data_IF_247968717575
#
_entry.id   IF_247968717575
#
_cell.length_a   1.000
_cell.length_b   1.000
_cell.length_c   1.000
_cell.angle_alpha   90.00
_cell.angle_beta   90.00
_cell.angle_gamma   90.00
#
_symmetry.space_group_name_H-M   'P 1'
#
loop_
_entity.id
_entity.type
_entity.pdbx_description
1 polymer ?
#
# COMPACT_ATOMS: atom_id res chain seq x y z
N UNK A 1 5.26 -15.95 14.72
CA UNK A 1 4.87 -15.18 15.99
C UNK A 1 6.08 -15.06 16.73
N UNK A 2 5.92 -16.63 17.56
CA UNK A 2 7.28 -16.76 19.09
C UNK A 2 8.40 -16.08 18.15
N UNK A 3 9.56 -16.81 17.04
CA UNK A 3 10.40 -16.47 16.61
C UNK A 3 10.51 -15.08 16.21
N UNK A 4 9.36 -13.87 15.91
CA UNK A 4 9.49 -12.68 15.14
C UNK A 4 9.58 -11.68 16.28
N UNK A 5 9.21 -12.28 17.61
CA UNK A 5 9.60 -11.76 18.85
C UNK A 5 10.79 -11.40 19.67
N UNK A 6 11.36 -12.67 19.22
CA UNK A 6 12.76 -13.44 19.60
C UNK A 6 14.00 -12.22 18.76
N UNK A 7 13.45 -12.27 17.73
CA UNK A 7 14.82 -11.88 16.89
C UNK A 7 14.73 -9.95 16.88
N UNK A 8 12.70 -9.55 17.35
CA UNK A 8 13.25 -8.15 17.29
C UNK A 8 13.82 -7.99 18.85
N UNK A 9 14.13 -8.43 19.47
CA UNK A 9 15.13 -8.23 20.99
C UNK A 9 15.89 -8.36 20.77
N UNK A 10 16.78 -9.10 20.21
CA UNK A 10 18.31 -9.39 19.77
C UNK A 10 18.38 -8.63 19.11
N UNK A 11 17.77 -7.55 17.58
CA UNK A 11 17.81 -6.34 16.87
C UNK A 11 17.85 -5.44 17.69
N UNK A 12 16.93 -5.46 18.95
CA UNK A 12 16.88 -4.19 19.91
C UNK A 12 18.21 -3.90 20.09
N UNK A 13 18.62 -5.40 21.27
CA UNK A 13 19.91 -4.71 21.76
C UNK A 13 21.39 -4.63 20.92
N UNK A 14 21.23 -5.51 19.81
CA UNK A 14 22.26 -5.15 18.87
C UNK A 14 22.49 -4.07 18.26
N UNK A 15 21.34 -3.42 17.96
CA UNK A 15 21.55 -1.99 17.78
C UNK A 15 21.67 -0.96 18.25
N UNK A 16 21.42 -1.36 20.06
CA UNK A 16 21.29 -0.05 20.33
C UNK A 16 23.10 0.12 21.03
N UNK A 17 23.41 -1.57 21.22
CA UNK A 17 25.27 -1.67 21.45
C UNK A 17 26.16 -1.00 20.06
N UNK A 18 25.59 -1.31 19.15
CA UNK A 18 26.28 -0.57 17.84
C UNK A 18 26.21 1.01 17.69
N UNK A 19 24.86 1.55 18.16
CA UNK A 19 24.81 2.94 18.30
C UNK A 19 25.72 3.36 19.47
N UNK A 20 25.76 2.75 20.59
CA UNK A 20 26.82 3.38 21.79
C UNK A 20 28.07 3.22 21.73
N UNK A 21 28.54 2.36 20.45
CA UNK A 21 30.00 2.20 20.50
C UNK A 21 30.29 2.90 19.00
N UNK A 22 29.19 3.50 18.36
CA UNK A 22 29.68 4.30 17.56
C UNK A 22 29.60 5.69 18.04
N UNK A 23 28.30 6.19 19.13
CA UNK A 23 28.70 7.24 19.44
C UNK A 23 29.95 7.29 20.74
N UNK A 24 30.63 6.12 21.31
CA UNK A 24 32.03 6.59 22.01
C UNK A 24 32.97 6.79 20.98
N UNK A 25 32.89 7.48 19.43
CA UNK A 25 33.87 7.08 19.01
C UNK A 25 34.04 8.51 18.19
N UNK A 26 32.68 9.57 18.63
CA UNK A 26 32.69 11.24 18.40
C UNK A 26 33.33 12.17 19.29
N UNK A 27 34.45 12.84 19.15
CA UNK A 27 34.72 13.80 19.93
C UNK A 27 34.09 14.85 19.46
N UNK A 28 33.42 15.00 20.70
CA UNK A 28 32.47 16.33 21.13
C UNK A 28 33.08 17.64 21.35
N UNK A 29 34.25 17.94 21.63
CA UNK A 29 34.77 19.24 21.58
C UNK A 29 35.26 19.44 19.84
N UNK A 30 35.58 18.33 18.82
CA UNK A 30 35.63 18.91 17.95
C UNK A 30 34.51 19.34 16.99
N UNK A 31 33.27 18.23 17.24
CA UNK A 31 31.86 18.11 16.86
C UNK A 31 31.53 19.53 17.20
N UNK A 32 32.04 20.53 17.98
CA UNK A 32 31.42 21.73 18.36
C UNK A 32 32.23 22.99 17.54
N UNK A 33 33.55 22.54 17.64
CA UNK A 33 33.81 23.49 16.68
C UNK A 33 33.69 23.98 15.07
N UNK A 34 33.26 22.94 14.71
CA UNK A 34 32.96 23.06 13.10
C UNK A 34 31.74 22.37 12.73
N UNK A 35 30.46 23.22 13.13
CA UNK A 35 28.97 22.71 13.06
C UNK A 35 28.45 23.26 11.69
N UNK A 36 29.12 24.10 10.97
CA UNK A 36 29.16 24.01 9.59
C UNK A 36 29.75 23.02 8.65
N UNK A 37 30.60 22.54 8.74
CA UNK A 37 31.46 21.29 8.57
C UNK A 37 30.62 20.02 8.24
N UNK A 38 29.74 20.07 9.53
CA UNK A 38 28.49 18.67 9.86
C UNK A 38 27.28 19.05 9.18
N UNK A 39 26.73 20.55 9.02
CA UNK A 39 25.78 20.83 8.21
C UNK A 39 25.93 20.17 6.57
N UNK A 40 27.15 20.90 5.96
CA UNK A 40 27.53 20.84 5.13
C UNK A 40 27.44 18.96 4.57
N UNK A 41 28.36 18.52 5.10
CA UNK A 41 28.35 16.56 5.04
C UNK A 41 27.12 16.31 5.05
N UNK A 42 26.34 16.93 5.78
CA UNK A 42 24.40 16.18 5.99
C UNK A 42 23.71 16.85 4.58
N UNK A 43 24.05 17.79 4.56
CA UNK A 43 23.28 18.84 2.99
C UNK A 43 23.89 17.86 1.58
N UNK A 44 25.13 17.33 1.72
CA UNK A 44 25.95 16.63 1.19
C UNK A 44 24.84 15.12 0.73
N UNK A 45 25.55 14.63 2.09
CA UNK A 45 25.35 12.97 2.62
C UNK A 45 23.80 12.34 1.92
N UNK A 46 22.75 13.14 2.67
CA UNK A 46 21.42 12.54 2.62
C UNK A 46 20.80 12.71 1.13
N UNK A 47 21.03 14.38 0.18
CA UNK A 47 20.58 14.34 -1.19
C UNK A 47 20.82 13.56 -2.23
N UNK A 48 22.40 13.03 -1.88
CA UNK A 48 23.31 12.05 -3.02
C UNK A 48 23.05 11.01 -2.60
N UNK A 49 22.77 9.68 -1.30
CA UNK A 49 22.28 8.90 -0.77
C UNK A 49 20.37 8.57 -1.53
N UNK A 50 19.99 10.04 -1.41
CA UNK A 50 18.40 9.87 -2.15
C UNK A 50 18.25 9.68 -3.54
N UNK A 51 19.19 10.01 -4.24
CA UNK A 51 19.51 10.65 -5.09
C UNK A 51 20.16 9.36 -6.48
N UNK A 52 21.09 8.39 -5.43
CA UNK A 52 21.79 7.25 -6.12
C UNK A 52 20.78 5.86 -5.57
N UNK A 53 19.73 6.09 -4.57
CA UNK A 53 18.71 5.00 -4.38
C UNK A 53 17.80 4.90 -5.36
N UNK A 54 17.56 6.22 -5.76
CA UNK A 54 16.11 6.08 -7.07
C UNK A 54 17.06 5.95 -8.00
N UNK A 55 18.05 6.49 -8.80
CA UNK A 55 18.68 6.56 -10.02
C UNK A 55 18.98 4.88 -10.11
N UNK A 56 19.39 3.92 -9.14
CA UNK A 56 19.56 2.90 -9.03
C UNK A 56 18.09 1.91 -9.29
N UNK A 57 17.25 2.36 -8.63
CA UNK A 57 15.98 1.60 -8.75
C UNK A 57 15.53 1.81 -9.96
N UNK A 58 15.47 3.29 -10.79
CA UNK A 58 14.87 3.55 -11.80
C UNK A 58 15.49 2.66 -13.41
N UNK A 59 16.69 1.91 -13.00
CA UNK A 59 17.05 1.25 -13.82
C UNK A 59 16.09 -0.67 -13.69
N UNK A 60 15.27 -0.52 -12.66
CA UNK A 60 14.57 -1.61 -12.30
C UNK A 60 12.99 -0.91 -13.34
N UNK A 61 11.96 -1.99 -13.48
CA UNK A 61 10.93 -1.63 -13.97
C UNK A 61 9.72 -0.69 -13.09
N UNK A 62 10.16 -0.59 -11.59
CA UNK A 62 9.54 0.34 -10.55
C UNK A 62 9.47 1.43 -11.08
N UNK A 63 8.08 2.28 -10.30
CA UNK A 63 6.98 3.96 -10.94
C UNK A 63 8.27 4.52 -10.19
N UNK A 64 8.44 5.55 -10.91
CA UNK A 64 9.11 6.80 -10.84
C UNK A 64 8.73 7.82 -9.49
N UNK A 65 7.72 7.49 -9.03
CA UNK A 65 7.03 8.28 -7.70
C UNK A 65 7.75 6.85 -6.47
N UNK A 66 7.47 5.85 -6.93
CA UNK A 66 7.85 4.81 -5.83
C UNK A 66 9.46 4.49 -6.07
N UNK A 67 10.51 5.02 -6.88
CA UNK A 67 11.57 4.75 -6.58
C UNK A 67 11.93 6.29 -5.82
N UNK A 68 11.31 7.37 -5.95
CA UNK A 68 11.32 8.32 -4.95
C UNK A 68 11.14 8.38 -3.44
N UNK A 69 10.03 7.56 -3.18
CA UNK A 69 9.53 7.18 -1.62
C UNK A 69 10.50 6.33 -1.43
N UNK A 70 11.34 5.23 -1.84
CA UNK A 70 11.97 4.47 -1.64
C UNK A 70 13.47 4.83 -1.17
N UNK A 71 14.11 5.63 -2.28
CA UNK A 71 14.98 6.78 -2.25
C UNK A 71 15.07 7.73 -1.15
N UNK A 72 14.02 8.30 -0.84
CA UNK A 72 13.76 9.20 0.31
C UNK A 72 14.30 8.22 2.38
N UNK A 73 13.37 7.13 1.81
CA UNK A 73 13.41 5.89 2.99
C UNK A 73 14.12 5.67 3.10
N UNK A 74 15.46 5.39 1.80
CA UNK A 74 16.55 4.56 2.19
C UNK A 74 17.89 5.71 2.07
N UNK A 75 17.62 7.41 1.97
CA UNK A 75 18.76 8.18 2.31
C UNK A 75 19.00 8.37 3.31
N UNK A 76 18.93 7.94 4.55
CA UNK A 76 20.06 8.06 5.70
C UNK A 76 20.72 7.27 5.51
N UNK A 77 22.20 7.65 6.37
CA UNK A 77 23.43 6.94 7.09
C UNK A 77 23.10 5.50 6.99
N UNK A 78 23.99 4.61 6.27
CA UNK A 78 23.97 3.09 7.02
C UNK A 78 24.92 2.82 8.43
N UNK A 79 24.68 1.64 8.99
CA UNK A 79 25.17 1.24 9.80
C UNK A 79 27.12 1.09 9.38
N UNK A 80 26.95 0.45 8.62
CA UNK A 80 28.43 0.06 7.74
C UNK A 80 29.38 1.05 7.95
N UNK A 81 28.82 2.25 7.50
CA UNK A 81 29.73 3.66 7.11
C UNK A 81 29.84 4.03 8.27
N UNK A 82 29.65 4.15 9.55
CA UNK A 82 29.96 4.27 10.55
C UNK A 82 31.24 3.44 11.30
N UNK A 83 31.03 2.25 10.78
CA UNK A 83 31.94 0.95 11.16
C UNK A 83 33.44 1.55 10.49
N UNK A 84 33.42 1.85 9.00
CA UNK A 84 34.34 2.03 8.07
C UNK A 84 34.83 3.51 8.35
N UNK A 85 34.13 4.71 8.63
CA UNK A 85 34.90 5.78 8.83
C UNK A 85 35.55 5.26 10.47
N UNK A 86 34.77 4.67 11.36
CA UNK A 86 35.40 4.52 12.35
C UNK A 86 37.18 3.52 12.05
N UNK A 87 37.28 3.07 11.42
CA UNK A 87 38.59 2.40 11.26
C UNK A 87 39.23 3.53 10.27
N UNK A 88 38.74 4.19 9.66
CA UNK A 88 39.54 5.23 8.81
C UNK A 88 40.15 6.38 10.07
N UNK A 89 39.36 6.31 11.12
CA UNK A 89 39.66 7.57 11.96
C UNK A 89 40.81 6.72 12.73
N UNK A 90 40.57 5.61 13.22
CA UNK A 90 41.75 4.78 14.19
C UNK A 90 43.20 4.50 13.34
N UNK A 91 42.93 3.89 11.94
CA UNK A 91 44.54 4.38 11.01
C UNK A 91 44.65 5.45 10.78
N UNK A 92 44.55 6.52 11.27
CA UNK A 92 44.75 8.11 10.52
C UNK A 92 44.95 7.84 9.44
N UNK A 93 44.42 7.37 8.31
CA UNK A 93 44.11 7.56 6.92
C UNK A 93 43.32 8.35 6.12
N UNK A 94 42.88 9.53 7.38
CA UNK A 94 42.73 10.90 7.00
C UNK A 94 42.66 11.41 8.19
N UNK A 95 42.75 12.39 7.92
CA UNK A 95 42.84 13.36 9.22
C UNK A 95 41.30 13.73 10.11
N UNK A 96 41.52 13.73 11.61
CA UNK A 96 40.58 13.76 12.24
C UNK A 96 39.49 14.52 12.24
N UNK A 97 40.10 16.20 11.52
CA UNK A 97 39.39 17.31 11.61
C UNK A 97 38.35 17.14 10.29
N UNK A 98 38.27 15.82 9.28
CA UNK A 98 37.90 16.06 8.05
C UNK A 98 37.03 14.83 8.42
N UNK A 99 37.26 13.39 9.58
CA UNK A 99 36.42 12.40 9.37
C UNK A 99 35.60 12.73 10.67
N UNK A 100 35.43 13.69 11.48
CA UNK A 100 34.70 13.41 12.70
C UNK A 100 33.68 14.25 12.39
N UNK A 101 33.17 15.65 11.37
CA UNK A 101 32.51 15.94 10.88
C UNK A 101 31.49 14.67 10.28
N UNK A 102 32.17 14.33 9.71
CA UNK A 102 31.43 12.93 8.30
C UNK A 102 30.56 12.32 9.58
N UNK A 103 31.50 11.72 10.68
CA UNK A 103 30.78 10.57 11.47
C UNK A 103 29.79 11.48 12.46
N UNK A 104 29.46 12.75 13.04
CA UNK A 104 28.30 13.32 13.41
C UNK A 104 27.27 13.23 12.19
N UNK A 105 27.43 13.23 10.84
CA UNK A 105 26.79 14.16 9.71
C UNK A 105 25.92 12.99 9.93
N UNK A 106 26.70 11.68 9.82
CA UNK A 106 26.02 10.21 9.59
C UNK A 106 25.46 9.54 10.40
N UNK A 107 25.50 10.15 11.71
CA UNK A 107 24.81 9.53 13.17
C UNK A 107 23.29 10.91 13.43
N UNK A 108 23.59 11.94 12.64
CA UNK A 108 22.71 12.64 12.47
C UNK A 108 21.66 12.35 11.16
N UNK A 109 22.14 11.51 10.08
CA UNK A 109 21.06 11.39 9.09
C UNK A 109 20.33 9.90 9.77
N UNK A 110 20.85 9.31 10.41
CA UNK A 110 20.94 7.61 11.02
C UNK A 110 19.42 8.65 12.11
N UNK A 111 19.11 9.65 12.90
CA UNK A 111 18.25 10.23 13.70
C UNK A 111 17.42 10.73 13.15
N UNK A 112 17.67 11.50 11.45
CA UNK A 112 16.74 12.06 10.62
C UNK A 112 15.63 10.80 9.85
N UNK A 113 16.36 9.22 10.05
CA UNK A 113 15.96 8.86 9.43
C UNK A 113 13.92 8.44 9.66
N UNK A 114 13.42 8.31 10.95
CA UNK A 114 11.80 8.24 11.22
C UNK A 114 11.68 9.64 10.32
N UNK A 115 12.07 10.77 10.64
CA UNK A 115 11.35 11.79 10.04
C UNK A 115 11.61 11.85 8.14
N UNK A 116 12.03 11.33 7.55
CA UNK A 116 12.27 11.11 6.34
C UNK A 116 11.31 10.04 5.89
N UNK A 117 11.00 8.90 6.81
CA UNK A 117 10.06 7.77 6.63
C UNK A 117 9.06 8.21 6.95
N UNK A 118 8.54 9.30 7.66
CA UNK A 118 7.36 9.94 7.71
C UNK A 118 6.63 10.96 6.45
N UNK A 119 7.88 11.53 6.25
CA UNK A 119 6.86 12.67 5.29
C UNK A 119 7.45 12.07 3.74
N UNK A 120 8.08 11.05 3.43
CA UNK A 120 8.31 10.90 1.88
C UNK A 120 7.52 10.32 0.92
N UNK A 121 6.87 10.12 1.64
CA UNK A 121 5.05 10.53 0.51
C UNK A 121 5.37 12.03 -0.39
N UNK A 122 4.97 12.58 0.62
CA UNK A 122 4.89 14.01 0.76
C UNK A 122 6.14 14.88 -0.59
N UNK A 123 7.38 14.69 0.24
CA UNK A 123 9.02 14.75 -0.61
C UNK A 123 8.93 14.20 -2.06
N UNK A 124 8.45 12.96 -1.97
CA UNK A 124 8.31 12.14 -3.18
C UNK A 124 7.28 12.58 -3.75
N UNK A 125 6.07 13.35 -4.06
CA UNK A 125 5.70 13.82 -4.61
C UNK A 125 5.78 14.84 -5.08
N UNK A 126 6.76 15.95 -4.26
CA UNK A 126 7.65 17.20 -4.76
C UNK A 126 8.19 17.20 -5.43
N UNK A 127 9.16 16.11 -5.53
CA UNK A 127 10.12 15.88 -6.09
C UNK A 127 10.02 15.29 -7.60
N UNK A 128 8.94 14.42 -7.66
CA UNK A 128 8.33 13.58 -9.11
C UNK A 128 7.92 14.67 -9.68
N UNK A 129 6.96 16.03 -9.36
CA UNK A 129 6.33 16.97 -10.07
C UNK A 129 7.65 18.34 -11.10
N UNK A 130 8.80 18.12 -9.98
CA UNK A 130 9.70 18.62 -10.33
C UNK A 130 10.43 18.44 -11.50
N UNK A 131 10.38 17.05 -11.82
CA UNK A 131 11.04 16.45 -12.94
C UNK A 131 10.35 16.12 -13.81
N UNK A 132 9.67 17.01 -14.54
CA UNK A 132 8.83 16.68 -16.06
C UNK A 132 8.59 15.94 -17.00
N UNK A 133 8.24 14.48 -16.09
CA UNK A 133 8.93 12.91 -17.01
C UNK A 133 7.38 13.10 -17.05
N UNK A 134 6.56 13.28 -18.16
CA UNK A 134 4.91 12.61 -18.59
C UNK A 134 5.52 11.11 -18.35
N UNK A 135 5.39 10.53 -17.47
CA UNK A 135 5.68 9.05 -17.34
C UNK A 135 4.91 8.33 -18.99
N UNK A 136 6.09 8.00 -19.61
CA UNK A 136 5.11 7.01 -20.59
C UNK A 136 4.76 5.82 -20.12
N UNK A 137 2.60 5.89 -20.56
CA UNK A 137 2.23 4.37 -20.04
C UNK A 137 2.82 3.35 -19.86
N UNK A 138 2.93 2.71 -18.43
CA UNK A 138 3.72 1.81 -18.08
C UNK A 138 3.60 0.50 -19.09
N UNK A 139 4.22 -0.22 -19.97
CA UNK A 139 3.60 -1.09 -20.66
C UNK A 139 2.58 -2.05 -20.19
N UNK A 140 2.39 -2.17 -18.94
CA UNK A 140 1.23 -2.91 -18.41
C UNK A 140 -0.40 -1.84 -18.81
N UNK A 141 0.03 -0.75 -18.44
CA UNK A 141 -1.53 0.41 -18.99
C UNK A 141 -1.58 0.25 -20.01
N UNK A 142 -0.71 0.31 -21.30
CA UNK A 142 -0.76 0.36 -22.82
C UNK A 142 -1.14 -1.48 -22.92
N UNK A 143 -0.76 -2.55 -22.47
CA UNK A 143 -1.34 -3.32 -22.72
C UNK A 143 -2.67 -3.34 -21.82
N UNK A 144 -2.66 -3.27 -21.02
CA UNK A 144 -4.32 -3.29 -20.28
C UNK A 144 -5.34 -2.63 -21.26
N UNK A 145 -4.89 -0.85 -21.42
CA UNK A 145 -5.88 -0.25 -22.57
C UNK A 145 -6.05 -0.97 -23.57
N UNK A 146 -5.21 -1.99 -24.53
CA UNK A 146 -4.99 -2.69 -25.51
C UNK A 146 -6.07 -3.89 -25.50
N UNK A 147 -5.95 -4.24 -24.31
CA UNK A 147 -6.68 -5.56 -24.23
C UNK A 147 -8.59 -5.29 -23.77
N UNK A 148 -8.31 -4.04 -23.27
CA UNK A 148 -9.57 -3.83 -22.34
C UNK A 148 -10.43 -2.68 -22.93
N UNK A 149 -9.85 -2.06 -24.81
CA UNK A 149 -10.44 -1.02 -25.77
C UNK A 149 -12.08 -1.70 -25.61
N UNK A 150 -12.42 -2.30 -25.98
CA UNK A 150 -13.59 -3.50 -26.41
C UNK A 150 -14.41 -3.51 -24.89
N UNK A 151 -14.19 -3.40 -23.85
CA UNK A 151 -14.85 -3.39 -22.59
C UNK A 151 -15.88 -2.30 -22.61
N UNK A 152 -16.77 -2.41 -22.54
CA UNK A 152 -18.18 -1.53 -22.28
C UNK A 152 -19.20 -2.00 -21.60
N UNK A 153 -19.43 -1.21 -20.65
CA UNK A 153 -20.49 -1.30 -18.96
C UNK A 153 -20.43 -2.96 -18.58
N UNK A 154 -18.79 -2.81 -18.23
CA UNK A 154 -18.35 -3.99 -17.95
C UNK A 154 -18.01 -3.52 -15.71
N UNK A 155 -17.63 -4.83 -15.61
CA UNK A 155 -17.32 -4.67 -14.09
C UNK A 155 -16.22 -4.93 -13.98
N UNK A 156 -15.45 -3.81 -13.27
CA UNK A 156 -13.68 -4.11 -12.93
C UNK A 156 -14.14 -4.59 -11.36
N UNK A 157 -13.07 -5.64 -11.10
CA UNK A 157 -12.92 -6.39 -9.93
C UNK A 157 -11.25 -6.14 -9.31
N UNK A 158 -11.05 -4.96 -8.21
CA UNK A 158 -9.75 -5.09 -7.63
C UNK A 158 -9.77 -5.89 -6.81
N UNK A 159 -8.50 -7.18 -6.86
CA UNK A 159 -8.08 -7.83 -6.32
C UNK A 159 -8.15 -9.13 -6.57
N UNK A 160 -7.29 -10.26 -6.84
CA UNK A 160 -7.51 -11.41 -7.45
C UNK A 160 -7.45 -12.54 -5.98
N UNK A 161 -7.49 -12.04 -4.56
CA UNK A 161 -7.76 -13.04 -3.89
C UNK A 161 -9.17 -13.94 -4.04
N UNK A 162 -9.43 -14.76 -2.97
CA UNK A 162 -10.29 -15.84 -2.70
C UNK A 162 -11.37 -15.15 -3.36
N UNK A 163 -11.97 -14.04 -2.47
CA UNK A 163 -13.11 -13.45 -2.73
C UNK A 163 -13.05 -12.98 -4.25
N UNK A 164 -11.95 -12.07 -4.99
CA UNK A 164 -11.93 -11.76 -5.97
C UNK A 164 -12.48 -12.79 -7.30
N UNK A 165 -11.22 -13.82 -6.94
CA UNK A 165 -11.87 -14.87 -7.95
C UNK A 165 -13.25 -15.77 -8.07
N UNK A 166 -13.37 -15.76 -6.88
CA UNK A 166 -15.41 -16.52 -6.37
C UNK A 166 -15.94 -15.48 -7.37
N UNK A 167 -16.00 -14.21 -7.39
CA UNK A 167 -16.58 -12.85 -7.88
C UNK A 167 -16.89 -13.37 -9.24
N UNK A 168 -15.65 -13.25 -9.54
CA UNK A 168 -14.93 -13.40 -11.23
C UNK A 168 -15.56 -14.45 -11.71
N UNK A 169 -15.29 -15.73 -11.41
CA UNK A 169 -15.80 -16.91 -11.32
C UNK A 169 -17.71 -17.09 -11.81
N UNK A 170 -18.17 -16.07 -10.45
CA UNK A 170 -19.99 -16.19 -11.03
C UNK A 170 -20.19 -15.37 -11.82
N UNK A 171 -19.30 -13.85 -12.11
CA UNK A 171 -19.96 -12.71 -13.00
C UNK A 171 -19.42 -13.37 -14.55
N UNK A 172 -18.52 -14.53 -14.43
CA UNK A 172 -18.22 -15.19 -15.78
C UNK A 172 -19.03 -16.17 -16.63
N UNK A 173 -19.99 -17.38 -15.21
CA UNK A 173 -21.02 -18.03 -15.49
C UNK A 173 -22.23 -17.16 -15.77
N UNK A 174 -22.58 -16.09 -15.31
CA UNK A 174 -23.61 -15.30 -15.44
C UNK A 174 -23.51 -14.62 -16.60
N UNK A 175 -22.61 -14.55 -17.49
CA UNK A 175 -22.29 -13.75 -19.01
C UNK A 175 -21.88 -12.27 -18.57
N UNK A 176 -21.62 -12.06 -17.87
CA UNK A 176 -21.06 -10.76 -17.04
C UNK A 176 -19.99 -10.24 -17.78
N UNK A 177 -19.69 -9.11 -18.38
CA UNK A 177 -18.76 -8.71 -18.74
C UNK A 177 -17.77 -8.12 -17.46
N UNK A 178 -16.48 -8.47 -17.35
CA UNK A 178 -15.74 -8.26 -16.31
C UNK A 178 -14.17 -8.28 -16.14
N UNK A 179 -13.22 -7.50 -15.69
CA UNK A 179 -11.81 -8.06 -15.28
C UNK A 179 -11.65 -7.62 -14.46
N UNK A 180 -10.34 -8.32 -13.80
CA UNK A 180 -9.66 -8.45 -12.62
C UNK A 180 -7.83 -7.87 -12.64
N UNK A 181 -7.92 -6.91 -11.33
CA UNK A 181 -6.69 -6.31 -11.39
C UNK A 181 -6.12 -6.37 -10.39
N UNK A 182 -5.20 -7.35 -10.34
CA UNK A 182 -4.00 -7.43 -9.17
C UNK A 182 -2.87 -6.81 -9.13
N UNK A 183 -1.95 -6.55 -8.25
CA UNK A 183 -0.99 -5.96 -8.32
C UNK A 183 -0.23 -6.89 -7.91
N UNK A 184 -0.06 -8.33 -7.01
CA UNK A 184 0.51 -9.34 -7.03
C UNK A 184 1.06 -10.20 -8.34
N UNK A 185 2.24 -9.88 -8.98
CA UNK A 185 2.28 -11.05 -9.95
C UNK A 185 2.09 -12.50 -9.78
N UNK A 186 2.52 -12.87 -8.43
CA UNK A 186 1.96 -14.45 -8.13
C UNK A 186 0.54 -14.71 -8.41
N UNK A 187 -0.23 -13.86 -8.00
CA UNK A 187 -1.31 -14.24 -7.99
C UNK A 187 -2.31 -13.67 -9.28
N UNK A 188 -1.72 -12.94 -10.20
CA UNK A 188 -2.15 -12.77 -11.30
C UNK A 188 -1.96 -14.10 -12.35
N UNK A 189 -0.62 -14.40 -11.77
CA UNK A 189 -0.12 -15.71 -12.63
C UNK A 189 -0.70 -16.91 -12.25
N UNK A 190 -1.43 -17.16 -11.30
CA UNK A 190 -2.41 -18.35 -10.60
C UNK A 190 -3.84 -17.85 -11.31
N UNK A 191 -4.13 -16.60 -11.06
CA UNK A 191 -5.87 -16.75 -11.64
C UNK A 191 -5.81 -16.61 -12.96
N UNK A 192 -4.78 -16.28 -13.42
CA UNK A 192 -4.56 -16.30 -15.09
C UNK A 192 -4.64 -17.89 -15.69
N UNK A 193 -3.71 -18.72 -14.81
CA UNK A 193 -4.36 -20.03 -14.82
C UNK A 193 -5.23 -21.30 -14.43
N UNK A 194 -6.12 -20.68 -14.04
CA UNK A 194 -7.62 -20.59 -13.54
C UNK A 194 -8.38 -20.08 -14.83
N UNK A 195 -8.10 -19.72 -15.84
CA UNK A 195 -8.97 -18.97 -16.73
C UNK A 195 -9.39 -17.59 -16.74
N UNK A 196 -9.32 -16.52 -15.43
CA UNK A 196 -9.93 -15.82 -15.02
C UNK A 196 -8.91 -14.66 -15.83
N UNK A 197 -10.16 -13.68 -16.25
CA UNK A 197 -9.73 -12.31 -16.95
C UNK A 197 -8.96 -11.57 -15.84
N UNK A 198 -7.87 -11.61 -15.52
CA UNK A 198 -6.91 -10.91 -15.01
C UNK A 198 -5.81 -10.10 -15.61
N UNK A 199 -5.91 -8.69 -15.28
CA UNK A 199 -4.62 -7.94 -15.57
C UNK A 199 -3.76 -7.53 -14.20
N UNK A 200 -2.62 -7.67 -14.75
CA UNK A 200 -1.58 -6.95 -13.57
C UNK A 200 -1.42 -5.48 -13.52
N UNK A 201 -1.73 -5.29 -12.67
CA UNK A 201 -1.85 -3.34 -12.20
C UNK A 201 -2.19 -3.41 -10.61
N UNK A 202 -1.57 -2.04 -10.30
CA UNK A 202 -2.36 -1.70 -8.70
C UNK A 202 -3.73 -0.44 -8.81
N UNK A 203 -4.94 -1.48 -8.71
CA UNK A 203 -5.75 -0.52 -8.72
C UNK A 203 -5.98 1.33 -7.43
N UNK A 204 -4.48 1.25 -6.65
CA UNK A 204 -4.36 2.08 -6.31
C UNK A 204 -4.02 3.41 -7.04
N UNK A 205 -3.56 2.95 -8.37
CA UNK A 205 -3.19 4.17 -9.61
C UNK A 205 -4.03 4.31 -10.09
N UNK A 206 -4.58 5.72 -10.16
CA UNK A 206 -5.57 5.90 -11.15
C UNK A 206 -5.19 5.91 -12.80
N UNK A 207 -4.16 6.10 -13.00
CA UNK A 207 -3.97 5.62 -14.70
C UNK A 207 -4.59 4.35 -14.75
N UNK A 208 -3.99 3.39 -13.75
CA UNK A 208 -4.49 1.78 -13.84
C UNK A 208 -5.92 1.40 -14.00
N UNK A 209 -6.44 2.00 -13.12
CA UNK A 209 -7.91 2.60 -13.29
C UNK A 209 -8.60 2.91 -14.65
N UNK A 210 -7.75 3.74 -15.15
CA UNK A 210 -8.30 4.72 -16.54
C UNK A 210 -8.13 3.61 -17.52
N UNK A 211 -6.66 2.65 -17.40
CA UNK A 211 -6.10 1.85 -18.41
C UNK A 211 -7.24 0.68 -18.59
N UNK A 212 -7.77 0.45 -17.74
CA UNK A 212 -8.93 -0.75 -17.22
C UNK A 212 -10.46 -0.31 -17.96
N UNK A 213 -10.69 0.97 -17.87
CA UNK A 213 -11.78 1.55 -18.62
C UNK A 213 -12.59 1.97 -17.82
N UNK A 214 -12.22 2.86 -16.78
CA UNK A 214 -12.39 3.06 -15.54
C UNK A 214 -14.35 4.23 -16.24
N UNK A 215 -13.36 4.95 -17.37
CA UNK A 215 -14.24 5.53 -17.70
C UNK A 215 -15.83 4.89 -18.57
N UNK A 216 -16.00 3.94 -18.91
CA UNK A 216 -16.81 2.53 -19.39
C UNK A 216 -17.38 1.94 -18.04
N UNK A 217 -16.48 1.75 -17.10
CA UNK A 217 -17.24 0.43 -16.01
C UNK A 217 -18.70 1.12 -15.99
N UNK A 218 -19.57 -0.23 -15.73
CA UNK A 218 -20.96 -0.07 -15.10
C UNK A 218 -20.87 -0.41 -13.15
N UNK A 219 -19.53 -0.92 -12.95
CA UNK A 219 -19.24 -1.16 -11.80
C UNK A 219 -18.01 -1.36 -11.13
N UNK A 220 -17.59 -0.65 -9.89
CA UNK A 220 -16.14 -1.50 -9.89
C UNK A 220 -16.59 -1.93 -8.01
N UNK A 221 -15.62 -3.39 -7.62
CA UNK A 221 -15.46 -4.12 -6.77
C UNK A 221 -14.29 -3.80 -5.97
N UNK A 222 -14.10 -3.72 -5.41
CA UNK A 222 -12.86 -3.67 -3.56
C UNK A 222 -12.90 -5.11 -3.45
N UNK A 223 -12.35 -5.84 -3.87
CA UNK A 223 -11.85 -7.10 -2.60
C UNK A 223 -10.91 -7.46 -1.30
N UNK A 224 -10.33 -6.28 -1.68
CA UNK A 224 -8.98 -6.26 -1.02
C UNK A 224 -9.31 -5.70 0.36
N UNK A 225 -8.76 -6.62 2.01
CA UNK A 225 -8.73 -6.35 3.07
C UNK A 225 -8.11 -5.12 3.87
N UNK A 226 -7.78 -4.45 3.20
CA UNK A 226 -6.83 -3.01 3.74
C UNK A 226 -7.77 -1.69 3.58
N UNK A 227 -9.03 -1.65 4.98
CA UNK A 227 -9.73 -0.59 4.57
C UNK A 227 -8.81 1.08 4.06
N UNK A 228 -7.87 0.97 4.27
CA UNK A 228 -7.17 2.77 3.76
C UNK A 228 -6.86 2.56 2.82
N UNK A 229 -6.45 1.33 2.06
CA UNK A 229 -5.99 1.70 0.72
C UNK A 229 -7.62 1.58 -0.26
N UNK A 230 -8.60 1.21 0.39
CA UNK A 230 -9.97 1.14 -0.34
C UNK A 230 -10.72 2.20 -0.29
N UNK A 231 -10.29 3.39 0.87
CA UNK A 231 -10.46 4.50 0.73
C UNK A 231 -10.02 5.22 0.12
N UNK A 232 -9.05 5.42 0.01
CA UNK A 232 -7.87 5.95 -0.88
C UNK A 232 -8.50 6.01 -2.58
N UNK A 233 -8.56 4.58 -2.83
CA UNK A 233 -9.17 4.13 -4.37
C UNK A 233 -10.70 4.69 -4.34
N UNK A 234 -11.17 4.46 -3.48
CA UNK A 234 -12.54 4.58 -3.37
C UNK A 234 -13.10 6.42 -3.69
N UNK A 235 -11.93 7.22 -2.99
CA UNK A 235 -12.03 8.92 -2.84
C UNK A 235 -11.69 8.80 -4.47
N UNK A 236 -10.44 8.57 -5.08
CA UNK A 236 -10.35 8.61 -6.65
C UNK A 236 -11.25 8.08 -7.41
N UNK A 237 -11.75 7.02 -7.25
CA UNK A 237 -13.13 6.95 -8.51
C UNK A 237 -14.00 7.94 -8.15
N UNK A 238 -14.47 8.12 -7.17
CA UNK A 238 -15.45 9.25 -7.02
C UNK A 238 -15.27 10.46 -7.36
N UNK A 239 -13.80 11.48 -7.04
CA UNK A 239 -13.17 12.01 -7.96
C UNK A 239 -13.90 12.45 -9.82
N UNK A 240 -13.43 10.80 -10.06
CA UNK A 240 -13.67 10.80 -11.80
C UNK A 240 -14.90 10.64 -12.29
N UNK A 241 -15.32 9.96 -11.46
CA UNK A 241 -16.77 8.89 -11.69
C UNK A 241 -17.31 9.26 -10.46
N UNK A 242 -18.35 10.68 -10.10
CA UNK A 242 -19.00 10.37 -9.12
C UNK A 242 -20.21 9.74 -8.57
N UNK A 243 -21.12 9.64 -10.17
CA UNK A 243 -22.10 8.11 -10.19
C UNK A 243 -21.76 7.01 -10.00
N UNK A 244 -20.62 6.92 -10.38
CA UNK A 244 -20.31 5.06 -10.46
C UNK A 244 -20.27 4.31 -9.10
N UNK A 245 -21.03 3.27 -9.03
CA UNK A 245 -21.62 2.62 -7.78
C UNK A 245 -20.01 1.65 -7.63
N UNK A 246 -20.07 1.61 -6.46
CA UNK A 246 -18.46 1.24 -5.99
C UNK A 246 -19.07 0.62 -5.09
N UNK A 247 -19.01 -1.18 -5.01
CA UNK A 247 -18.88 -2.29 -3.98
C UNK A 247 -17.66 -2.55 -2.78
N UNK A 248 -17.22 -1.81 -1.56
CA UNK A 248 -16.25 -2.28 -1.16
C UNK A 248 -16.31 -3.41 -0.37
N UNK A 249 -15.11 -4.63 -0.06
CA UNK A 249 -15.83 -5.37 0.83
C UNK A 249 -15.34 -5.39 2.25
N UNK A 250 -15.22 -5.66 3.41
CA UNK A 250 -14.88 -4.73 4.27
C UNK A 250 -14.60 -6.17 5.53
N UNK A 251 -13.86 -5.93 6.45
CA UNK A 251 -13.79 -7.53 7.73
C UNK A 251 -14.30 -6.99 8.53
N UNK A 252 -14.49 -5.68 9.12
CA UNK A 252 -14.80 -5.22 10.52
C UNK A 252 -15.88 -4.17 10.24
N UNK A 253 -16.90 -3.91 10.59
CA UNK A 253 -18.23 -2.92 10.82
C UNK A 253 -16.90 -1.57 11.11
N UNK A 254 -16.06 -1.20 11.89
CA UNK A 254 -15.66 -0.02 12.06
C UNK A 254 -14.16 0.74 10.42
N UNK A 255 -14.51 -1.17 9.95
CA UNK A 255 -13.51 -0.70 8.25
C UNK A 255 -14.82 0.31 7.66
N UNK A 256 -16.60 -0.40 7.82
CA UNK A 256 -17.28 -0.02 6.92
C UNK A 256 -17.54 1.34 7.41
N UNK A 257 -17.34 1.85 8.70
CA UNK A 257 -17.79 3.35 8.64
C UNK A 257 -17.09 4.48 8.10
N UNK A 258 -15.67 4.37 7.55
CA UNK A 258 -15.04 4.88 6.90
C UNK A 258 -15.93 5.28 5.47
N UNK A 259 -16.51 4.49 5.42
CA UNK A 259 -16.83 4.38 3.54
C UNK A 259 -18.94 5.07 3.84
N UNK A 260 -19.21 5.52 5.13
CA UNK A 260 -20.70 6.05 5.25
C UNK A 260 -20.83 7.27 4.56
N UNK A 261 -19.96 8.15 4.48
CA UNK A 261 -19.99 9.79 4.01
C UNK A 261 -19.71 9.70 2.20
N UNK A 262 -19.88 8.39 1.61
CA UNK A 262 -20.04 8.85 0.61
C UNK A 262 -20.99 7.60 -0.46
N UNK A 263 -21.57 8.52 -1.14
CA UNK A 263 -23.20 8.21 -0.89
C UNK A 263 -23.11 6.90 -2.53
N UNK A 264 -22.29 6.77 -3.31
CA UNK A 264 -22.12 5.52 -4.66
C UNK A 264 -20.91 4.67 -4.10
N UNK A 265 -20.83 4.57 -2.77
CA UNK A 265 -20.28 3.38 -1.94
C UNK A 265 -21.13 2.34 -1.44
N UNK A 266 -21.06 1.33 -1.45
CA UNK A 266 -22.03 -0.14 -1.37
C UNK A 266 -20.72 -0.99 0.05
N UNK A 267 -21.11 -1.06 0.92
CA UNK A 267 -20.02 -1.63 1.79
C UNK A 267 -20.89 -3.05 1.93
N UNK A 268 -20.27 -4.38 1.76
CA UNK A 268 -19.97 -5.75 1.41
C UNK A 268 -19.24 -6.31 2.69
N UNK A 269 -20.40 -6.48 4.10
CA UNK A 269 -19.52 -7.02 5.47
C UNK A 269 -19.07 -8.63 5.45
N UNK A 270 -17.86 -8.95 4.91
CA UNK A 270 -17.81 -10.28 4.94
C UNK A 270 -18.11 -11.16 6.08
N UNK A 271 -17.36 -10.68 7.64
CA UNK A 271 -17.52 -11.78 8.44
C UNK A 271 -18.96 -11.50 9.00
N UNK A 272 -20.20 -10.78 8.53
CA UNK A 272 -21.40 -11.54 8.40
C UNK A 272 -21.90 -11.84 7.70
N UNK A 273 -21.67 -11.88 6.18
CA UNK A 273 -22.32 -12.92 4.96
C UNK A 273 -21.35 -14.14 5.72
N UNK A 274 -20.83 -14.54 6.09
CA UNK A 274 -19.68 -15.89 6.36
C UNK A 274 -20.67 -16.14 8.20
N UNK A 275 -21.21 -15.60 8.85
CA UNK A 275 -21.78 -15.79 10.07
C UNK A 275 -23.26 -16.45 9.80
N UNK A 276 -23.92 -15.49 8.66
CA UNK A 276 -25.12 -16.03 8.24
C UNK A 276 -24.74 -17.62 7.29
N UNK A 277 -24.18 -17.34 6.56
CA UNK A 277 -23.53 -18.70 5.82
C UNK A 277 -23.32 -20.11 6.76
N UNK A 278 -22.59 -19.89 8.24
CA UNK A 278 -22.57 -20.45 8.86
C UNK A 278 -23.75 -21.10 9.80
N UNK A 279 -24.45 -20.08 10.16
CA UNK A 279 -25.74 -20.12 11.23
C UNK A 279 -27.02 -21.19 10.43
N UNK A 280 -26.95 -20.79 8.40
CA UNK A 280 -27.63 -21.43 7.58
C UNK A 280 -27.48 -22.72 8.18
N UNK A 281 -26.10 -23.02 8.08
CA UNK A 281 -25.90 -24.80 8.01
C UNK A 281 -25.45 -25.49 9.17
N UNK A 282 -25.63 -24.71 10.48
CA UNK A 282 -25.82 -25.09 11.51
C UNK A 282 -27.66 -25.27 11.73
N UNK A 283 -28.35 -24.18 11.65
CA UNK A 283 -29.55 -24.87 11.91
C UNK A 283 -30.36 -25.98 10.89
N UNK A 284 -29.65 -25.81 9.98
CA UNK A 284 -30.08 -27.32 9.10
C UNK A 284 -29.31 -28.29 9.40
N UNK A 285 -28.49 -28.62 9.81
CA UNK A 285 -28.03 -29.54 10.88
C UNK A 285 -28.49 -29.47 12.03
N UNK A 286 -29.34 -29.00 12.45
CA UNK A 286 -30.23 -29.28 14.37
C UNK A 286 -31.63 -29.77 13.53
N UNK A 287 -31.96 -29.99 11.95
CA UNK A 287 -32.94 -30.23 11.51
C UNK A 287 -34.29 -29.04 11.25
N UNK A 288 -33.87 -27.76 11.65
CA UNK A 288 -34.61 -26.79 11.62
C UNK A 288 -35.48 -26.86 9.26
N UNK A 289 -36.44 -26.62 9.25
CA UNK A 289 -36.82 -26.71 8.20
C UNK A 289 -36.78 -25.47 7.34
N UNK A 290 -36.25 -25.69 6.05
CA UNK A 290 -35.71 -24.41 4.73
C UNK A 290 -36.53 -22.84 5.16
N UNK A 291 -37.33 -23.22 5.25
CA UNK A 291 -38.69 -22.08 5.43
C UNK A 291 -38.80 -21.17 6.73
N UNK A 292 -38.47 -21.94 8.02
CA UNK A 292 -38.01 -21.23 9.63
C UNK A 292 -36.59 -20.65 9.24
N UNK A 293 -35.67 -21.52 8.84
CA UNK A 293 -33.95 -21.18 8.24
C UNK A 293 -34.20 -19.35 7.82
N UNK A 294 -34.77 -19.60 7.03
CA UNK A 294 -34.86 -18.00 5.77
C UNK A 294 -35.52 -17.28 6.36
N UNK A 295 -36.96 -17.43 7.71
CA UNK A 295 -37.10 -16.34 7.89
C UNK A 295 -36.48 -15.94 9.49
N UNK A 296 -36.04 -16.92 9.50
CA UNK A 296 -34.72 -16.51 10.78
C UNK A 296 -33.78 -15.04 10.02
N UNK A 297 -32.91 -15.54 9.11
CA UNK A 297 -32.44 -15.14 8.43
C UNK A 297 -32.51 -13.79 8.24
N UNK A 298 -33.74 -13.61 7.07
CA UNK A 298 -34.29 -12.49 6.57
C UNK A 298 -34.52 -11.47 7.71
N UNK A 299 -35.28 -12.08 8.77
CA UNK A 299 -35.49 -10.95 10.15
C UNK A 299 -34.56 -10.84 10.11
N UNK A 300 -33.08 -11.21 10.55
CA UNK A 300 -32.03 -10.78 11.39
C UNK A 300 -31.16 -9.54 9.84
N UNK A 301 -31.88 -9.84 8.79
CA UNK A 301 -30.65 -9.00 7.79
C UNK A 301 -31.93 -7.77 7.71
N UNK A 302 -32.90 -7.48 8.00
CA UNK A 302 -33.72 -6.36 8.15
C UNK A 302 -33.61 -6.10 9.36
N UNK A 303 -33.18 -6.30 10.59
CA UNK A 303 -32.87 -5.79 12.01
C UNK A 303 -31.65 -4.94 11.76
N UNK A 304 -30.56 -5.50 10.73
CA UNK A 304 -29.16 -5.15 10.52
C UNK A 304 -28.92 -3.62 9.71
N UNK A 305 -30.17 -3.81 8.36
CA UNK A 305 -30.08 -2.85 7.66
C UNK A 305 -30.98 -1.48 8.02
N UNK A 306 -32.21 -1.86 9.20
CA UNK A 306 -32.69 -0.51 9.93
C UNK A 306 -31.90 -0.19 10.71
N UNK A 307 -30.82 -0.52 11.52
CA UNK A 307 -30.03 -0.39 12.46
C UNK A 307 -28.88 0.38 11.84
N UNK A 308 -28.55 0.39 10.67
CA UNK A 308 -27.49 0.54 9.91
C UNK A 308 -27.94 1.69 9.16
N UNK A 309 -29.37 2.20 8.64
CA UNK A 309 -29.89 3.25 8.19
C UNK A 309 -30.97 3.83 8.70
N UNK A 310 -30.57 4.92 9.66
CA UNK A 310 -31.71 4.90 10.11
C UNK A 310 -32.37 6.59 9.36
N UNK A 311 -33.54 6.26 8.60
CA UNK A 311 -33.61 7.34 7.25
C UNK A 311 -34.22 6.97 6.17
N UNK A 312 -34.44 5.53 5.61
CA UNK A 312 -34.74 5.34 4.29
C UNK A 312 -35.92 4.33 4.34
N UNK A 313 -36.86 4.77 5.42
CA UNK A 313 -38.32 3.97 5.12
C UNK A 313 -39.42 5.93 5.16
N UNK A 314 -39.25 5.34 3.59
CA UNK A 314 -40.70 6.63 3.05
C UNK A 314 -40.22 6.99 2.10
N UNK A 315 -40.12 6.49 1.19
CA UNK A 315 -41.37 6.73 -0.45
C UNK A 315 -41.52 5.94 -1.29
#
# INVERSE_FOLDING_TARGET
>A
RRMESSLAAVWRVLGGGFFVSGGLQLDGAQTLSAPLAVLAWLAVLVPVKIVLNTLALRGTRVCALDAWRTGIALGHGGEFALLLLGMVLQQHLIPATVVQPMLVALVLSMALAPLLIRHHDVLARFLSRTGGVIQPPQAEEVEITAQTARYRDHVIVCGAGELGLTVSEILRHAGVAHLLLEADAQKVEAARAAGAPVFHGDASRPDTLLAAGLTHAHLVVLTFAHAQQALRIAQAIAERRPALTLWVSCRSTTAADAFRAMPNVRVYQQSFAAAIGLAEQVMSTLGMSTELIEGHISAMRRRLDSSRFPGSSSS
#
